data_IF_140012235388
#
_entry.id   IF_140012235388
#
_cell.length_a   1.000
_cell.length_b   1.000
_cell.length_c   1.000
_cell.angle_alpha   90.00
_cell.angle_beta   90.00
_cell.angle_gamma   90.00
#
_symmetry.space_group_name_H-M   'P 1'
#
loop_
_entity.id
_entity.type
_entity.pdbx_description
1 polymer ?
#
# COMPACT_ATOMS: atom_id res chain seq x y z
N UNK A 1 15.25 -36.83 2.35
CA UNK A 1 15.10 -35.41 2.08
C UNK A 1 13.54 -35.08 1.55
N UNK A 2 12.71 -35.19 2.42
CA UNK A 2 10.63 -34.51 1.63
C UNK A 2 10.99 -33.10 1.34
N UNK A 3 11.30 -32.74 -0.30
CA UNK A 3 10.82 -31.92 -0.90
C UNK A 3 9.41 -31.12 -1.16
N UNK A 4 9.18 -31.04 0.28
CA UNK A 4 7.99 -30.11 0.38
C UNK A 4 7.62 -29.25 -1.15
N UNK A 5 7.11 -29.79 -1.65
CA UNK A 5 6.88 -28.62 -3.41
C UNK A 5 6.05 -27.51 -2.30
N UNK A 6 6.47 -26.60 -2.58
CA UNK A 6 6.03 -25.12 -1.93
C UNK A 6 5.16 -24.95 -3.02
N UNK A 7 3.61 -25.14 -2.53
CA UNK A 7 2.17 -24.85 -3.53
C UNK A 7 2.80 -23.45 -3.95
N UNK A 8 2.51 -22.32 -4.87
CA UNK A 8 2.48 -21.37 -5.45
C UNK A 8 0.92 -20.82 -5.02
N UNK A 9 1.44 -19.63 -4.33
CA UNK A 9 -0.27 -19.04 -4.08
C UNK A 9 -0.92 -18.84 -5.09
N UNK A 10 -2.32 -19.06 -5.43
CA UNK A 10 -3.08 -18.71 -6.27
C UNK A 10 -2.98 -17.55 -6.89
N UNK A 11 -3.44 -17.55 -8.21
CA UNK A 11 -3.83 -16.55 -8.82
C UNK A 11 -4.87 -15.38 -8.37
N UNK A 12 -5.67 -15.98 -7.52
CA UNK A 12 -6.91 -15.58 -6.89
C UNK A 12 -6.54 -15.18 -5.17
N UNK A 13 -5.46 -15.52 -5.26
CA UNK A 13 -5.10 -15.10 -3.72
C UNK A 13 -4.23 -14.07 -3.91
N UNK A 14 -3.11 -13.86 -5.19
CA UNK A 14 -2.66 -12.98 -5.54
C UNK A 14 -3.54 -11.39 -5.46
N UNK A 15 -3.99 -11.88 -6.43
CA UNK A 15 -5.20 -10.73 -6.85
C UNK A 15 -5.53 -10.31 -5.36
N UNK A 16 -6.05 -11.16 -4.35
CA UNK A 16 -6.30 -10.42 -3.14
C UNK A 16 -5.51 -9.41 -2.47
N UNK A 17 -4.43 -10.03 -2.32
CA UNK A 17 -2.85 -9.63 -2.02
C UNK A 17 -3.10 -8.28 -2.35
N UNK A 18 -3.02 -7.92 -3.58
CA UNK A 18 -2.52 -6.83 -4.25
C UNK A 18 -3.60 -6.27 -4.03
N UNK A 19 -4.99 -6.50 -4.23
CA UNK A 19 -5.99 -5.62 -3.60
C UNK A 19 -6.12 -4.77 -2.53
N UNK A 20 -5.40 -5.69 -1.56
CA UNK A 20 -5.32 -5.16 0.14
C UNK A 20 -4.63 -4.18 0.12
N UNK A 21 -3.07 -4.10 -1.12
CA UNK A 21 -2.32 -3.39 -1.18
C UNK A 21 -2.84 -2.10 -1.48
N UNK A 22 -3.34 -2.18 -2.64
CA UNK A 22 -3.70 -1.05 -3.16
C UNK A 22 -4.96 -0.28 -2.75
N UNK A 23 -5.66 -0.70 -2.00
CA UNK A 23 -6.84 -0.44 -1.27
C UNK A 23 -6.84 -0.48 0.06
N UNK A 24 -6.28 0.57 0.66
CA UNK A 24 -5.83 0.57 1.94
C UNK A 24 -6.26 2.03 3.11
N UNK A 25 -6.42 1.90 4.24
CA UNK A 25 -6.91 3.34 4.74
C UNK A 25 -5.72 4.44 4.37
N UNK A 26 -4.52 3.99 4.09
CA UNK A 26 -3.62 5.04 3.77
C UNK A 26 -3.41 5.23 2.42
N UNK A 27 -3.73 4.68 1.65
CA UNK A 27 -3.79 4.98 0.24
C UNK A 27 -5.31 5.98 0.08
N UNK A 28 -6.73 5.24 0.78
CA UNK A 28 -7.22 6.48 0.89
C UNK A 28 -7.36 8.26 0.91
N UNK A 29 -6.33 7.67 2.56
CA UNK A 29 -5.97 9.09 2.93
C UNK A 29 -5.03 10.28 2.23
N UNK A 30 -3.97 9.25 1.21
CA UNK A 30 -3.04 9.67 0.31
C UNK A 30 -3.92 10.46 -0.53
N UNK A 31 -4.82 10.21 -1.38
CA UNK A 31 -5.91 10.50 -2.38
C UNK A 31 -6.41 11.90 -1.81
N UNK A 32 -6.50 11.98 -0.74
CA UNK A 32 -6.64 13.55 -0.41
C UNK A 32 -5.47 14.47 -0.75
N UNK A 33 -4.87 14.16 -0.56
CA UNK A 33 -3.43 15.08 -0.85
C UNK A 33 -3.36 15.72 -2.47
N UNK A 34 -4.62 15.22 -3.15
CA UNK A 34 -4.31 15.40 -4.73
C UNK A 34 -5.69 16.57 -5.01
N UNK A 35 -6.60 16.59 -3.71
CA UNK A 35 -7.37 17.49 -3.64
C UNK A 35 -7.55 18.82 -4.18
N UNK A 36 -6.00 19.76 -4.25
CA UNK A 36 -5.89 21.15 -4.24
C UNK A 36 -5.21 21.20 -5.78
N UNK A 37 -5.42 20.24 -6.88
CA UNK A 37 -5.08 20.40 -8.07
C UNK A 37 -6.85 20.25 -8.55
N UNK A 38 -7.80 20.27 -7.93
CA UNK A 38 -9.40 19.83 -8.88
C UNK A 38 -9.55 18.13 -9.37
N UNK A 39 -10.51 17.80 -9.30
CA UNK A 39 -10.69 15.98 -9.59
C UNK A 39 -10.24 16.11 -10.68
N UNK A 40 -10.09 17.16 -11.90
CA UNK A 40 -10.04 16.36 -13.42
C UNK A 40 -8.28 16.16 -13.53
N UNK A 41 -7.32 17.43 -12.95
CA UNK A 41 -6.28 17.22 -12.86
C UNK A 41 -5.67 16.55 -12.20
N UNK A 42 -6.04 16.01 -10.33
CA UNK A 42 -6.20 15.15 -9.98
C UNK A 42 -5.90 13.37 -10.90
N UNK A 43 -7.01 13.38 -11.13
CA UNK A 43 -7.56 12.08 -11.64
C UNK A 43 -6.89 11.71 -12.53
N UNK A 44 -5.74 12.60 -13.68
CA UNK A 44 -5.41 13.07 -14.39
C UNK A 44 -3.10 12.32 -14.10
N UNK A 45 -2.95 12.93 -13.01
CA UNK A 45 -2.32 12.92 -12.41
C UNK A 45 -1.84 11.26 -11.57
N UNK A 46 -2.71 11.13 -11.17
CA UNK A 46 -2.66 9.70 -10.31
C UNK A 46 -3.12 8.22 -11.45
N UNK A 47 -3.58 8.88 -12.72
CA UNK A 47 -3.50 7.59 -13.57
C UNK A 47 -2.37 7.70 -14.32
N UNK A 48 -1.34 8.66 -14.78
CA UNK A 48 -0.22 8.86 -15.20
C UNK A 48 0.80 8.18 -14.72
N UNK A 49 0.82 8.52 -13.03
CA UNK A 49 1.64 8.18 -12.22
C UNK A 49 1.57 6.88 -11.99
N UNK A 50 0.41 6.41 -11.98
CA UNK A 50 0.06 4.63 -12.05
C UNK A 50 0.36 3.70 -12.77
N UNK A 51 0.24 4.45 -14.18
CA UNK A 51 0.99 4.08 -15.45
C UNK A 51 2.53 3.96 -15.45
N UNK A 52 3.13 4.97 -15.40
CA UNK A 52 4.23 4.86 -15.14
C UNK A 52 5.07 3.84 -14.26
N UNK A 53 4.57 4.35 -12.94
CA UNK A 53 4.85 3.14 -11.40
C UNK A 53 4.67 1.80 -12.06
N UNK A 54 3.35 1.50 -12.48
CA UNK A 54 3.05 0.17 -12.81
C UNK A 54 4.07 -0.55 -13.90
N UNK A 55 4.37 0.44 -15.12
CA UNK A 55 5.34 -0.18 -16.00
C UNK A 55 6.50 -0.99 -15.32
N UNK A 56 6.85 0.18 -14.39
CA UNK A 56 8.39 0.01 -13.86
C UNK A 56 8.01 -1.03 -13.00
N UNK A 57 7.04 -1.04 -12.14
CA UNK A 57 6.98 -2.28 -11.19
C UNK A 57 6.85 -3.70 -11.88
N UNK A 58 5.72 -3.45 -13.20
CA UNK A 58 5.91 -5.15 -14.00
C UNK A 58 7.66 -5.28 -15.03
N UNK A 59 8.43 -4.16 -14.94
CA UNK A 59 9.84 -4.51 -15.64
C UNK A 59 10.64 -5.21 -14.74
N UNK A 60 10.40 -4.77 -13.62
CA UNK A 60 11.37 -5.71 -12.02
C UNK A 60 10.60 -6.64 -11.50
N UNK A 61 9.79 -6.86 -11.70
CA UNK A 61 8.64 -8.29 -11.41
C UNK A 61 9.35 -9.03 -12.58
N UNK A 62 9.16 -8.58 -13.58
CA UNK A 62 9.28 -9.71 -15.18
C UNK A 62 10.98 -10.03 -14.69
N UNK A 63 12.07 -9.47 -14.15
CA UNK A 63 13.58 -9.30 -14.20
C UNK A 63 13.49 -10.92 -13.01
N UNK A 64 12.77 -10.62 -11.82
CA UNK A 64 13.12 -10.85 -10.11
C UNK A 64 12.22 -12.78 -10.80
N UNK A 65 10.80 -12.54 -11.91
CA UNK A 65 10.49 -13.70 -12.06
C UNK A 65 11.22 -14.69 -13.11
N UNK A 66 12.14 -13.86 -13.67
CA UNK A 66 12.95 -15.02 -14.65
C UNK A 66 13.96 -15.34 -13.49
N UNK A 67 14.73 -14.15 -13.05
CA UNK A 67 15.91 -15.00 -12.42
C UNK A 67 15.59 -15.99 -11.52
N UNK A 68 14.19 -15.90 -10.81
CA UNK A 68 13.58 -16.77 -9.45
C UNK A 68 14.20 -16.29 -8.20
N UNK A 69 14.59 -14.93 -8.28
CA UNK A 69 15.32 -14.26 -7.31
C UNK A 69 14.51 -13.41 -6.33
N UNK A 70 14.51 -13.17 -5.26
CA UNK A 70 13.84 -11.76 -4.11
C UNK A 70 14.54 -10.60 -5.32
N UNK A 71 13.41 -9.85 -4.52
CA UNK A 71 14.22 -8.38 -5.03
C UNK A 71 15.45 -7.98 -4.49
N UNK A 72 15.63 -7.93 -3.50
CA UNK A 72 17.29 -7.82 -2.69
C UNK A 72 18.01 -8.83 -3.29
N UNK A 73 17.75 -9.70 -3.86
CA UNK A 73 19.09 -10.90 -4.54
C UNK A 73 19.12 -10.37 -6.17
N UNK A 74 17.56 -9.73 -6.66
CA UNK A 74 18.15 -9.12 -7.41
C UNK A 74 19.06 -7.69 -7.97
N UNK A 75 19.15 -6.76 -6.65
CA UNK A 75 19.63 -5.43 -6.41
C UNK A 75 20.81 -5.63 -6.29
N UNK A 76 21.28 -7.32 -5.87
CA UNK A 76 22.58 -7.39 -5.85
C UNK A 76 23.37 -7.91 -7.48
N UNK A 77 22.67 -8.09 -7.91
CA UNK A 77 23.03 -8.64 -9.48
C UNK A 77 23.64 -7.29 -9.80
N UNK A 78 22.72 -6.41 -9.40
CA UNK A 78 23.33 -4.70 -9.83
C UNK A 78 24.59 -4.10 -9.55
N UNK A 79 24.40 -3.97 -8.31
CA UNK A 79 24.96 -3.48 -7.19
C UNK A 79 26.39 -3.90 -6.71
N UNK A 80 26.16 -5.24 -6.85
CA UNK A 80 27.12 -6.73 -5.97
C UNK A 80 26.61 -6.52 -4.38
N UNK A 81 27.83 -7.14 -4.09
CA UNK A 81 27.36 -7.08 -2.12
C UNK A 81 27.43 -6.36 -1.35
N UNK A 82 27.92 -5.28 -1.74
CA UNK A 82 28.61 -4.03 -0.97
C UNK A 82 27.91 -2.65 -1.21
N UNK A 83 27.09 -2.72 -2.33
CA UNK A 83 25.83 -1.80 -2.76
C UNK A 83 23.99 -2.38 -2.49
N UNK A 84 24.14 -3.69 -2.70
CA UNK A 84 22.95 -4.53 -2.32
C UNK A 84 22.53 -4.22 -0.77
N UNK A 85 23.77 -3.82 0.26
CA UNK A 85 23.31 -3.88 1.59
C UNK A 85 23.19 -2.29 2.05
N UNK A 86 23.51 -1.08 1.01
CA UNK A 86 22.72 0.10 1.22
C UNK A 86 21.13 -0.03 0.73
N UNK A 87 21.02 -0.59 -0.35
CA UNK A 87 19.36 -0.95 -0.16
C UNK A 87 19.03 -1.72 0.39
N UNK A 88 19.32 -3.13 1.26
CA UNK A 88 18.64 -3.64 2.02
C UNK A 88 18.68 -2.78 3.41
N UNK A 89 19.37 -1.84 3.66
CA UNK A 89 19.33 -0.89 4.66
C UNK A 89 18.48 -0.01 4.28
N UNK A 90 18.42 0.51 3.78
CA UNK A 90 17.02 1.59 2.89
C UNK A 90 16.03 0.91 2.95
N UNK A 91 15.49 -0.67 2.98
CA UNK A 91 14.55 -1.45 2.52
C UNK A 91 13.91 -1.05 3.81
N UNK A 92 15.05 -1.60 5.07
CA UNK A 92 14.62 -2.12 6.53
C UNK A 92 14.08 -0.77 7.21
N UNK A 93 14.25 0.36 6.95
CA UNK A 93 13.98 1.36 7.22
C UNK A 93 12.62 2.29 6.41
N UNK A 94 12.66 2.06 5.52
CA UNK A 94 11.36 2.42 4.52
C UNK A 94 10.41 1.55 5.41
N UNK A 95 10.53 0.08 5.87
CA UNK A 95 9.68 -0.97 6.30
C UNK A 95 8.97 -0.01 8.12
N UNK A 96 9.99 -0.28 8.38
CA UNK A 96 9.89 0.65 9.64
C UNK A 96 9.19 1.58 9.77
N UNK A 97 9.21 2.58 8.49
CA UNK A 97 8.19 3.68 8.14
C UNK A 97 7.19 3.43 8.57
N UNK A 98 6.77 2.29 7.22
CA UNK A 98 5.94 2.40 7.15
C UNK A 98 4.98 1.44 7.73
N UNK A 99 5.15 0.88 8.67
CA UNK A 99 4.73 0.04 9.76
C UNK A 99 4.25 1.31 10.79
N UNK A 100 5.20 2.18 11.05
CA UNK A 100 4.71 3.59 11.92
C UNK A 100 3.46 3.92 11.37
N UNK A 101 3.66 4.54 10.04
CA UNK A 101 2.50 4.88 9.59
C UNK A 101 0.78 4.51 9.79
N UNK A 102 1.39 3.28 9.11
CA UNK A 102 -0.20 2.32 9.29
C UNK A 102 -0.32 2.22 10.86
N UNK A 103 0.39 2.31 12.01
CA UNK A 103 -0.31 2.03 13.17
C UNK A 103 -0.57 3.49 13.29
N UNK A 104 -0.08 4.63 13.05
CA UNK A 104 -0.62 5.65 13.05
C UNK A 104 -1.64 6.05 12.82
N UNK A 105 -2.15 5.94 11.01
CA UNK A 105 -3.51 5.84 10.46
C UNK A 105 -4.57 5.26 11.27
N UNK A 106 -4.27 3.90 11.63
CA UNK A 106 -5.16 3.03 12.34
C UNK A 106 -5.52 3.69 13.55
N UNK A 107 -4.76 4.14 14.11
CA UNK A 107 -4.91 4.40 15.33
C UNK A 107 -5.77 5.99 15.45
N UNK A 108 -5.56 6.94 14.35
CA UNK A 108 -6.60 8.21 14.15
C UNK A 108 -7.79 7.82 13.63
N UNK A 109 -7.81 6.60 12.65
CA UNK A 109 -9.23 6.27 12.66
C UNK A 109 -10.09 5.77 13.66
N UNK A 110 -9.28 5.22 13.96
CA UNK A 110 -10.02 4.67 15.84
C UNK A 110 -10.43 5.33 16.95
N UNK A 111 -9.41 6.18 16.81
CA UNK A 111 -9.76 7.27 18.16
C UNK A 111 -10.86 8.67 16.99
N UNK A 112 -11.03 8.47 15.80
CA UNK A 112 -11.99 9.45 15.28
C UNK A 112 -13.56 8.78 15.73
N UNK A 113 -13.27 7.50 15.66
CA UNK A 113 -14.80 7.04 16.50
C UNK A 113 -15.19 7.22 17.78
N UNK A 114 -13.97 6.70 18.39
CA UNK A 114 -14.25 6.27 20.29
C UNK A 114 -13.84 7.54 20.71
N UNK A 115 -12.92 8.37 20.63
CA UNK A 115 -12.76 10.02 20.88
C UNK A 115 -11.72 9.06 22.51
N UNK A 116 -10.76 8.47 22.65
CA UNK A 116 -10.30 7.66 23.20
C UNK A 116 -8.63 8.31 23.77
N UNK A 117 -8.10 8.81 22.73
CA UNK A 117 -6.97 9.35 22.31
C UNK A 117 -5.83 8.56 21.55
N UNK A 118 -5.41 8.73 20.57
CA UNK A 118 -4.62 8.52 19.50
C UNK A 118 -3.70 7.39 20.38
N UNK A 119 -3.03 7.87 21.14
CA UNK A 119 -1.89 7.16 21.81
C UNK A 119 -2.42 5.50 22.23
N UNK A 120 -3.64 5.60 22.63
CA UNK A 120 -4.57 4.34 23.29
C UNK A 120 -4.59 3.31 22.20
N UNK A 121 -4.95 3.61 20.62
CA UNK A 121 -4.95 3.03 19.89
C UNK A 121 -3.94 2.88 19.10
N UNK A 122 -2.59 3.29 19.44
CA UNK A 122 -1.59 3.28 18.60
C UNK A 122 -0.80 2.04 19.42
N UNK A 123 -0.77 1.73 20.81
CA UNK A 123 -0.55 0.52 21.34
C UNK A 123 -0.97 -0.59 21.02
N UNK A 124 -2.66 0.04 21.31
CA UNK A 124 -3.19 -1.51 21.17
C UNK A 124 -3.21 -2.13 19.34
N UNK A 125 -2.94 -1.49 18.61
CA UNK A 125 -2.65 -1.53 17.28
C UNK A 125 -1.89 -2.47 17.24
N UNK A 126 -0.09 -1.43 17.79
CA UNK A 126 0.76 -2.26 17.69
C UNK A 126 1.18 -3.94 18.52
N UNK A 127 0.89 -3.93 19.97
CA UNK A 127 0.86 -5.06 20.39
C UNK A 127 -0.15 -6.02 19.22
N UNK A 128 -1.07 -6.21 18.89
CA UNK A 128 -2.20 -6.32 18.06
C UNK A 128 -1.04 -7.24 17.04
N UNK A 129 -0.25 -6.36 15.98
CA UNK A 129 0.47 -6.60 15.06
C UNK A 129 1.83 -7.62 15.75
N UNK A 130 1.90 -7.17 16.92
CA UNK A 130 3.01 -8.26 17.75
C UNK A 130 2.79 -9.31 17.97
N UNK A 131 1.67 -9.48 18.13
CA UNK A 131 0.80 -10.84 19.12
C UNK A 131 0.13 -11.35 17.26
N UNK A 132 -0.02 -10.90 16.46
CA UNK A 132 -0.32 -11.05 15.06
C UNK A 132 0.86 -12.45 14.39
N UNK A 133 2.35 -11.72 14.82
CA UNK A 133 3.80 -12.04 14.06
C UNK A 133 3.77 -13.51 14.73
N UNK A 134 3.21 -13.35 16.39
CA UNK A 134 4.37 -14.48 17.23
C UNK A 134 2.99 -16.07 16.75
N UNK A 135 1.63 -15.37 16.77
CA UNK A 135 0.58 -16.95 16.59
C UNK A 135 1.06 -17.42 15.10
N UNK A 136 1.87 -16.41 14.08
CA UNK A 136 2.16 -17.31 13.36
C UNK A 136 1.12 -17.19 11.71
N UNK A 137 1.59 -16.99 10.40
CA UNK A 137 1.01 -16.52 9.48
C UNK A 137 0.16 -17.62 8.93
N UNK A 138 0.03 -18.87 9.85
CA UNK A 138 -0.95 -20.30 9.23
C UNK A 138 -2.10 -20.34 8.74
N UNK A 139 -2.77 -18.71 9.46
CA UNK A 139 -4.43 -19.02 8.85
C UNK A 139 -4.46 -17.40 8.45
N UNK A 140 -3.48 -16.77 7.85
CA UNK A 140 -3.33 -15.21 7.17
C UNK A 140 -4.69 -15.63 6.11
N UNK A 141 -4.78 -16.96 5.29
CA UNK A 141 -5.75 -16.86 3.80
C UNK A 141 -7.23 -16.16 4.43
N UNK A 142 -7.50 -16.81 5.44
CA UNK A 142 -9.19 -16.67 6.23
C UNK A 142 -9.32 -15.48 6.07
N UNK A 143 -7.80 -14.76 7.31
CA UNK A 143 -8.43 -13.47 7.58
C UNK A 143 -8.59 -12.44 6.91
N UNK A 144 -7.50 -12.36 6.15
CA UNK A 144 -6.86 -11.89 4.75
C UNK A 144 -8.53 -12.02 3.88
N UNK A 145 -8.76 -12.86 3.22
CA UNK A 145 -10.27 -12.88 2.49
C UNK A 145 -11.34 -12.02 3.29
N UNK A 146 -11.60 -12.42 4.19
CA UNK A 146 -12.54 -11.32 5.23
C UNK A 146 -12.22 -10.00 5.40
N UNK A 147 -11.21 -9.77 5.73
CA UNK A 147 -10.70 -8.05 5.78
C UNK A 147 -10.92 -7.57 4.48
N UNK A 148 -10.57 -8.42 3.51
CA UNK A 148 -10.26 -7.88 1.68
C UNK A 148 -12.08 -7.54 1.22
N UNK A 149 -12.91 -8.44 1.61
CA UNK A 149 -14.15 -8.97 1.48
C UNK A 149 -14.69 -6.89 2.22
N UNK A 150 -14.42 -7.34 3.39
CA UNK A 150 -15.07 -6.08 4.15
C UNK A 150 -14.27 -4.74 3.78
N UNK A 151 -13.49 -4.43 3.11
CA UNK A 151 -12.34 -3.70 2.38
C UNK A 151 -13.39 -3.54 1.19
N UNK A 152 -13.36 -4.35 0.53
CA UNK A 152 -14.22 -4.21 -0.84
C UNK A 152 -15.76 -3.73 -0.45
N UNK A 153 -16.60 -3.94 0.15
CA UNK A 153 -17.97 -3.57 0.72
C UNK A 153 -17.70 -1.79 0.89
N UNK A 154 -16.82 -1.74 1.78
CA UNK A 154 -16.34 -0.34 2.08
C UNK A 154 -16.14 0.21 1.36
N UNK A 155 -15.36 0.24 0.17
CA UNK A 155 -15.17 1.05 -1.08
C UNK A 155 -16.20 1.19 -2.45
N UNK A 156 -17.09 0.06 -2.03
CA UNK A 156 -18.50 0.07 -2.92
C UNK A 156 -19.26 1.48 -2.06
N UNK A 157 -19.52 1.13 -0.46
CA UNK A 157 -20.06 2.20 0.20
C UNK A 157 -19.85 3.43 0.04
N UNK A 158 -18.42 3.86 0.25
CA UNK A 158 -17.58 5.24 -0.10
C UNK A 158 -17.94 5.49 -1.25
N UNK A 159 -17.42 4.62 -2.36
CA UNK A 159 -18.21 5.01 -3.94
C UNK A 159 -19.48 5.47 -4.23
N UNK A 160 -20.78 5.30 -3.69
CA UNK A 160 -21.81 5.19 -3.50
C UNK A 160 -22.13 6.60 -2.80
N UNK A 161 -21.48 7.03 -1.45
CA UNK A 161 -21.38 8.31 -1.11
C UNK A 161 -20.74 9.62 -1.51
N UNK A 162 -19.81 8.85 -2.37
CA UNK A 162 -18.83 9.97 -3.02
C UNK A 162 -19.80 10.79 -4.52
N UNK A 163 -20.41 9.63 -5.33
CA UNK A 163 -20.44 9.88 -6.58
C UNK A 163 -22.37 9.87 -6.99
N UNK A 164 -22.82 9.38 -5.64
CA UNK A 164 -24.28 9.45 -5.62
C UNK A 164 -24.75 10.42 -4.39
N UNK A 165 -24.21 10.51 -3.54
CA UNK A 165 -24.57 11.33 -2.50
C UNK A 165 -24.52 12.84 -2.59
N UNK A 166 -25.53 13.55 -1.78
CA UNK A 166 -25.66 14.85 -1.95
C UNK A 166 -24.90 15.89 -1.63
N UNK A 167 -23.58 15.43 -1.55
CA UNK A 167 -22.01 15.84 -1.41
C UNK A 167 -21.85 16.79 -2.65
N UNK A 168 -21.27 17.80 -3.15
CA UNK A 168 -21.25 18.25 -4.44
C UNK A 168 -19.64 18.42 -4.53
N UNK A 169 -19.19 17.05 -5.66
CA UNK A 169 -17.87 17.26 -5.94
C UNK A 169 -17.37 18.67 -6.53
N UNK A 170 -18.63 19.36 -7.01
CA UNK A 170 -18.26 20.55 -7.60
C UNK A 170 -17.07 21.84 -5.97
N UNK A 171 -17.27 20.95 -5.30
CA UNK A 171 -16.47 22.25 -4.45
C UNK A 171 -14.47 21.73 -4.01
N UNK A 172 -13.85 20.89 -4.95
CA UNK A 172 -12.92 20.65 -5.33
C UNK A 172 -12.29 21.47 -6.28
N UNK A 173 -11.84 22.02 -5.84
CA UNK A 173 -11.19 23.33 -6.86
C UNK A 173 -9.72 23.21 -6.89
N UNK A 174 -8.99 23.62 -8.02
CA UNK A 174 -7.69 24.21 -8.08
C UNK A 174 -6.94 24.92 -7.16
N UNK A 175 -6.54 25.28 -6.54
CA UNK A 175 -6.27 26.18 -5.53
C UNK A 175 -5.07 26.65 -5.84
N UNK A 176 -3.87 26.10 -6.67
CA UNK A 176 -2.76 26.00 -7.22
C UNK A 176 -1.30 25.65 -5.80
N UNK A 177 -2.25 25.09 -4.84
CA UNK A 177 -0.76 24.93 -4.13
C UNK A 177 0.09 23.30 -4.30
N UNK A 178 -0.35 22.93 -5.30
CA UNK A 178 -0.07 21.31 -5.74
C UNK A 178 0.41 21.62 -7.04
N UNK A 179 1.26 21.89 -7.64
CA UNK A 179 1.86 21.26 -9.50
C UNK A 179 1.18 19.93 -9.95
N UNK A 180 1.22 19.77 -11.08
CA UNK A 180 0.46 18.50 -11.40
C UNK A 180 2.08 17.51 -11.74
N UNK A 181 2.95 18.42 -11.78
CA UNK A 181 4.20 17.42 -11.64
C UNK A 181 4.82 16.89 -10.44
N UNK A 182 4.30 17.91 -9.06
CA UNK A 182 4.27 17.14 -7.80
C UNK A 182 3.44 15.98 -7.55
N UNK A 183 2.12 16.00 -8.20
CA UNK A 183 1.02 15.19 -8.09
C UNK A 183 1.39 14.03 -9.12
N UNK A 184 1.89 14.12 -9.79
CA UNK A 184 2.32 12.75 -10.69
C UNK A 184 3.41 11.78 -9.57
N UNK A 185 4.52 12.79 -9.39
CA UNK A 185 5.38 12.14 -9.07
C UNK A 185 5.13 11.55 -7.45
N UNK A 186 4.19 12.71 -6.35
CA UNK A 186 3.63 11.52 -5.86
C UNK A 186 2.83 10.35 -5.81
N UNK A 187 2.04 10.19 -6.79
CA UNK A 187 1.17 9.06 -7.62
C UNK A 187 2.37 8.11 -7.76
N UNK A 188 3.35 8.56 -8.42
CA UNK A 188 4.49 7.38 -8.84
C UNK A 188 4.89 6.80 -7.20
N UNK A 189 5.76 7.54 -6.51
CA UNK A 189 6.21 7.40 -5.37
C UNK A 189 5.40 6.24 -4.57
N UNK A 190 4.15 6.74 -4.56
CA UNK A 190 3.00 5.48 -4.09
C UNK A 190 3.54 4.04 -4.50
N UNK A 191 4.01 3.67 -5.65
CA UNK A 191 3.90 2.33 -5.82
C UNK A 191 5.29 2.05 -5.98
N UNK A 192 6.21 2.87 -5.69
CA UNK A 192 7.84 2.42 -5.46
C UNK A 192 7.34 1.92 -3.97
N UNK A 193 6.23 2.04 -3.05
CA UNK A 193 6.91 2.24 -1.74
C UNK A 193 5.77 0.79 -1.47
N UNK A 194 4.76 0.81 -2.18
CA UNK A 194 3.99 -0.91 -1.62
C UNK A 194 4.48 -1.73 -2.38
N UNK A 195 6.05 -1.77 -3.14
CA UNK A 195 6.39 -3.29 -3.83
C UNK A 195 6.32 -4.08 -2.47
N UNK A 196 6.00 -4.99 -2.27
CA UNK A 196 5.68 -6.14 -1.32
C UNK A 196 7.47 -6.80 -1.52
N UNK A 197 8.29 -6.90 -0.55
CA UNK A 197 9.00 -7.74 -0.42
C UNK A 197 9.08 -8.95 -0.25
N UNK A 198 8.94 -9.96 -1.04
CA UNK A 198 8.80 -11.10 -1.19
C UNK A 198 9.96 -12.04 -0.61
N UNK A 199 9.89 -12.96 0.64
CA UNK A 199 10.88 -13.98 0.37
C UNK A 199 10.41 -14.88 -0.49
#
# INVERSE_FOLDING_TARGET
>A
GVQMGKKGTSVFSNGLIWFGAGVSLAEILTGTYFAPLGFGKAMAAILLGHLIGGLMMFAAGMIGAKERKSAMETVKMSFGERGSLLFAVLNVLQLVGWTAIMIYDGALAADGVLHTGIWVWAIIIGVLIVVWIFIGLTNLGKLNTVAMTALFILSLVLFKVIFFGSGSMAAIVDDGSLTFGAAVELALSLIHISEPTRP
#
